data_IF_824170740262
#
_entry.id   IF_824170740262
#
_cell.length_a   1.000
_cell.length_b   1.000
_cell.length_c   1.000
_cell.angle_alpha   90.00
_cell.angle_beta   90.00
_cell.angle_gamma   90.00
#
_symmetry.space_group_name_H-M   'P 1'
#
loop_
_entity.id
_entity.type
_entity.pdbx_description
1 polymer ?
#
# COMPACT_ATOMS: atom_id res chain seq x y z
N UNK A 1 8.02 14.49 0.51
CA UNK A 1 7.16 15.02 -0.42
C UNK A 1 7.82 14.85 -1.66
N UNK A 2 9.23 15.87 -1.61
CA UNK A 2 9.74 16.15 -3.06
C UNK A 2 10.19 15.41 -3.96
N UNK A 3 10.67 13.87 -3.90
CA UNK A 3 11.04 12.86 -4.22
C UNK A 3 9.93 12.51 -4.80
N UNK A 4 8.69 11.93 -4.22
CA UNK A 4 7.69 11.82 -5.03
C UNK A 4 7.05 12.34 -5.80
N UNK A 5 6.94 13.39 -6.13
CA UNK A 5 6.85 14.63 -7.13
C UNK A 5 7.78 14.09 -8.32
N UNK A 6 8.61 13.57 -8.62
CA UNK A 6 9.82 13.62 -9.48
C UNK A 6 9.21 12.00 -10.26
N UNK A 7 8.56 11.32 -9.71
CA UNK A 7 8.21 10.11 -10.17
C UNK A 7 6.95 9.80 -11.09
N UNK A 8 6.38 9.42 -11.94
CA UNK A 8 5.55 9.01 -12.74
C UNK A 8 4.62 8.10 -12.37
N UNK A 9 5.04 7.44 -11.33
CA UNK A 9 4.16 6.65 -10.80
C UNK A 9 4.90 6.09 -9.16
N UNK A 10 3.80 5.92 -8.40
CA UNK A 10 4.56 5.59 -6.76
C UNK A 10 3.24 4.49 -6.27
N UNK A 11 3.69 3.45 -5.63
CA UNK A 11 3.21 2.54 -4.69
C UNK A 11 2.67 3.40 -3.48
N UNK A 12 1.39 3.42 -2.99
CA UNK A 12 1.29 3.59 -1.36
C UNK A 12 0.28 2.25 -0.54
N UNK A 13 1.01 2.16 0.46
CA UNK A 13 -0.27 1.41 1.46
C UNK A 13 -0.07 2.09 3.06
N UNK A 14 -1.55 2.28 3.20
CA UNK A 14 -1.71 3.28 4.81
C UNK A 14 -1.65 2.33 5.72
N UNK A 15 -1.19 2.95 6.85
CA UNK A 15 -1.52 1.82 8.03
C UNK A 15 -2.69 2.91 9.08
N UNK A 16 -3.60 1.92 9.38
CA UNK A 16 -4.80 2.46 10.24
C UNK A 16 -4.27 1.99 11.59
N UNK A 17 -4.39 2.85 12.56
CA UNK A 17 -4.49 1.77 14.03
C UNK A 17 -5.62 2.82 14.82
N UNK A 18 -6.01 1.80 15.57
CA UNK A 18 -7.37 2.24 16.59
C UNK A 18 -6.89 3.08 17.96
N UNK A 19 -7.79 4.24 18.31
CA UNK A 19 -7.09 4.93 19.14
C UNK A 19 -8.04 4.57 20.72
N UNK A 20 -7.80 4.84 21.92
CA UNK A 20 -7.87 4.22 23.10
C UNK A 20 -9.72 4.06 22.93
N UNK A 21 -10.03 5.23 22.28
CA UNK A 21 -11.63 5.66 22.23
C UNK A 21 -11.83 4.61 21.32
N UNK A 22 -11.14 3.73 20.29
CA UNK A 22 -11.75 2.65 19.59
C UNK A 22 -12.01 3.24 18.10
N UNK A 23 -11.82 4.96 17.93
CA UNK A 23 -11.66 5.19 16.69
C UNK A 23 -10.53 5.13 16.00
N UNK A 24 -10.57 4.65 14.56
CA UNK A 24 -9.45 4.39 13.57
C UNK A 24 -9.03 5.86 13.33
N UNK A 25 -7.58 5.74 13.06
CA UNK A 25 -6.81 6.84 12.55
C UNK A 25 -5.42 6.96 12.17
N UNK A 26 -5.35 7.33 10.74
CA UNK A 26 -4.00 7.05 9.64
C UNK A 26 -2.94 7.34 10.86
N UNK A 27 -2.00 6.04 11.26
CA UNK A 27 -0.57 6.07 11.84
C UNK A 27 0.19 6.32 11.19
N UNK A 28 0.18 5.65 9.58
CA UNK A 28 1.56 5.99 9.29
C UNK A 28 1.20 5.79 7.57
N UNK A 29 2.18 6.40 6.62
CA UNK A 29 1.88 5.50 4.75
C UNK A 29 3.13 5.23 4.58
N UNK A 30 3.16 4.22 3.72
CA UNK A 30 4.41 3.32 3.00
C UNK A 30 4.41 4.07 1.87
N UNK A 31 5.50 4.17 0.90
CA UNK A 31 5.89 3.97 -0.39
C UNK A 31 6.80 3.27 -0.88
N UNK A 32 6.62 3.42 -2.17
CA UNK A 32 7.92 2.46 -3.11
C UNK A 32 7.39 3.22 -4.55
N UNK A 33 8.71 3.53 -5.05
CA UNK A 33 8.91 3.99 -6.26
C UNK A 33 9.69 3.28 -7.28
N UNK A 34 10.38 2.96 -6.93
CA UNK A 34 11.46 1.24 -7.67
C UNK A 34 12.03 0.12 -6.91
N UNK A 35 11.92 -0.81 -7.35
CA UNK A 35 12.31 -2.23 -6.98
C UNK A 35 13.44 -1.70 -5.42
N UNK A 36 13.37 -2.55 -4.76
CA UNK A 36 14.05 -2.14 -3.56
C UNK A 36 14.27 -1.20 -2.33
N UNK A 37 13.17 0.01 -3.07
CA UNK A 37 13.30 1.57 -2.75
C UNK A 37 11.82 1.80 -1.99
N UNK A 38 11.74 1.60 -0.71
CA UNK A 38 10.47 1.49 0.56
C UNK A 38 10.80 2.17 1.37
N UNK A 39 9.79 3.39 1.97
CA UNK A 39 9.84 4.05 3.04
C UNK A 39 8.67 4.08 3.63
N UNK A 40 8.52 4.07 4.83
CA UNK A 40 7.57 4.53 5.55
C UNK A 40 7.38 5.28 6.86
N UNK A 41 6.58 6.51 6.40
CA UNK A 41 6.49 7.78 7.13
C UNK A 41 5.47 7.40 8.12
N UNK A 42 5.69 6.80 9.76
CA UNK A 42 4.88 7.45 10.67
C UNK A 42 4.66 8.65 10.93
N UNK A 43 2.91 8.51 11.13
CA UNK A 43 2.63 9.83 11.43
C UNK A 43 2.23 9.92 12.98
N UNK A 44 2.21 8.79 13.72
CA UNK A 44 2.70 9.11 15.34
C UNK A 44 0.78 8.80 15.48
N UNK A 45 -0.12 9.25 16.54
CA UNK A 45 -1.30 9.64 17.03
C UNK A 45 -1.95 10.72 16.52
N UNK A 46 -3.26 10.69 16.01
CA UNK A 46 -3.54 11.95 15.57
C UNK A 46 -3.83 13.27 16.29
N UNK A 47 -3.48 12.70 17.48
CA UNK A 47 -3.38 13.72 18.62
C UNK A 47 -1.74 14.47 18.88
N UNK A 48 -0.74 14.42 17.88
CA UNK A 48 0.47 14.52 18.38
C UNK A 48 0.71 15.77 17.30
N UNK A 49 1.53 16.41 17.89
CA UNK A 49 2.02 17.74 17.58
C UNK A 49 2.08 18.27 16.12
N UNK A 50 2.61 17.15 15.52
CA UNK A 50 3.41 16.97 13.87
C UNK A 50 2.59 16.79 13.15
N UNK A 51 1.32 15.78 13.31
CA UNK A 51 0.40 14.94 12.69
C UNK A 51 0.07 15.78 11.12
N UNK A 52 -0.73 17.19 11.97
CA UNK A 52 -1.05 18.09 10.72
C UNK A 52 0.23 18.10 9.95
N UNK A 53 1.33 18.93 9.83
CA UNK A 53 2.11 19.03 9.51
C UNK A 53 2.51 17.85 8.57
N UNK A 54 2.87 16.89 8.93
CA UNK A 54 3.51 15.52 8.11
C UNK A 54 2.30 14.95 7.24
N UNK A 55 1.36 15.41 7.54
CA UNK A 55 -0.01 14.94 6.71
C UNK A 55 0.05 15.61 5.44
N UNK A 56 0.27 17.30 6.14
CA UNK A 56 0.17 17.92 4.39
C UNK A 56 1.49 18.33 3.70
N UNK A 57 2.75 17.59 4.21
CA UNK A 57 3.40 17.14 3.34
C UNK A 57 3.41 16.27 2.44
N UNK A 58 2.38 15.07 2.55
CA UNK A 58 2.24 13.80 1.90
C UNK A 58 1.23 14.77 0.82
N UNK A 59 0.50 15.65 1.42
CA UNK A 59 -1.11 16.04 0.03
C UNK A 59 -0.62 16.10 -1.32
N UNK A 60 0.46 16.82 -1.37
CA UNK A 60 0.99 17.32 -2.98
C UNK A 60 1.34 16.31 -3.48
N UNK A 61 2.17 15.16 -3.44
CA UNK A 61 2.36 14.33 -4.23
C UNK A 61 0.95 12.75 -4.28
N UNK A 62 0.23 13.09 -3.40
CA UNK A 62 -0.91 11.93 -3.27
C UNK A 62 -2.29 12.63 -3.71
N UNK A 63 -2.06 13.78 -4.07
CA UNK A 63 -3.09 14.81 -4.94
C UNK A 63 -2.77 14.95 -6.28
N UNK A 64 -1.44 14.54 -6.42
CA UNK A 64 -0.86 15.24 -7.83
C UNK A 64 -1.41 14.24 -9.16
N UNK A 65 -2.57 14.97 -9.95
CA UNK A 65 -3.03 14.22 -10.90
C UNK A 65 -2.16 13.95 -12.37
N UNK A 66 -0.92 13.65 -12.26
CA UNK A 66 -0.33 13.40 -13.21
C UNK A 66 1.03 12.31 -13.02
N UNK A 67 0.55 12.03 -11.41
CA UNK A 67 1.29 10.81 -11.39
C UNK A 67 0.43 9.65 -10.75
N UNK A 68 0.88 8.66 -11.31
CA UNK A 68 -0.19 7.19 -11.31
C UNK A 68 0.18 6.66 -9.55
N UNK A 69 -1.06 6.59 -9.07
CA UNK A 69 -0.56 5.96 -8.03
C UNK A 69 -1.04 4.04 -7.88
N UNK A 70 -0.40 3.48 -7.24
CA UNK A 70 -0.28 1.96 -7.23
C UNK A 70 -0.65 1.81 -6.12
N UNK A 71 -1.40 0.29 -5.37
CA UNK A 71 -1.69 0.16 -4.05
C UNK A 71 -2.76 -1.32 -4.57
N UNK A 72 -3.30 -1.88 -3.23
CA UNK A 72 -3.83 -2.88 -3.30
C UNK A 72 -5.42 -2.42 -1.94
N UNK A 73 -6.31 -2.73 -3.05
CA UNK A 73 -7.52 -1.97 -2.52
C UNK A 73 -7.43 -0.94 -2.09
N UNK A 74 -7.20 -0.38 -3.36
CA UNK A 74 -7.20 2.03 -3.40
C UNK A 74 -8.15 2.15 -3.40
N UNK A 75 -9.75 1.45 -3.21
CA UNK A 75 -11.08 1.74 -2.85
C UNK A 75 -10.78 2.11 -1.32
N UNK A 76 -10.41 1.25 -0.39
CA UNK A 76 -10.19 0.98 1.09
C UNK A 76 -8.70 2.32 1.56
N UNK A 77 -8.06 2.42 0.87
CA UNK A 77 -6.78 3.18 1.16
C UNK A 77 -7.31 4.65 0.85
N UNK A 78 -8.04 4.94 0.05
CA UNK A 78 -8.60 6.60 -0.71
C UNK A 78 -10.07 6.89 0.56
N UNK A 79 -10.74 6.00 0.88
CA UNK A 79 -11.64 6.61 1.81
C UNK A 79 -10.49 6.73 2.94
N UNK A 80 -10.00 5.71 3.38
CA UNK A 80 -8.85 6.22 4.98
C UNK A 80 -8.62 7.59 4.97
N UNK A 81 -7.77 8.20 3.07
CA UNK A 81 -6.96 9.27 3.03
C UNK A 81 -8.07 10.58 3.11
N UNK A 82 -9.12 10.14 2.71
CA UNK A 82 -10.30 11.20 2.61
C UNK A 82 -10.66 11.48 4.12
N UNK A 83 -10.84 10.73 4.52
CA UNK A 83 -11.15 11.02 6.26
C UNK A 83 -10.48 11.86 7.24
N UNK A 84 -9.16 11.61 6.47
CA UNK A 84 -7.77 12.63 6.59
C UNK A 84 -7.88 14.10 6.38
N UNK A 85 -8.73 14.11 5.27
CA UNK A 85 -8.59 15.38 4.54
C UNK A 85 -7.35 15.33 3.50
N UNK A 86 -6.86 14.30 3.09
CA UNK A 86 -6.16 13.82 1.84
C UNK A 86 -6.91 13.03 0.17
N UNK A 87 -7.17 13.76 -0.69
CA UNK A 87 -7.28 13.04 -1.48
C UNK A 87 -6.25 12.52 -2.50
N UNK A 88 -6.65 11.16 -3.42
CA UNK A 88 -5.85 10.90 -4.19
C UNK A 88 -6.17 10.98 -5.64
N UNK A 89 -5.02 11.45 -6.16
CA UNK A 89 -5.40 12.44 -7.80
C UNK A 89 -4.76 11.15 -8.86
N UNK A 90 -5.05 11.54 -9.78
CA UNK A 90 -4.30 11.06 -11.24
C UNK A 90 -5.00 9.42 -11.10
N UNK A 91 -4.34 8.98 -12.00
CA UNK A 91 -4.44 7.84 -12.52
C UNK A 91 -4.35 6.15 -11.47
N UNK A 92 -5.43 5.27 -10.93
CA UNK A 92 -5.22 4.65 -10.34
C UNK A 92 -4.97 2.95 -10.18
N UNK A 93 -3.81 2.53 -9.65
CA UNK A 93 -3.62 1.19 -9.93
C UNK A 93 -3.72 0.16 -9.52
N UNK A 94 -4.79 -0.74 -9.25
CA UNK A 94 -4.90 -1.39 -8.18
C UNK A 94 -4.71 -2.53 -8.11
N UNK A 95 -3.86 -3.24 -7.99
CA UNK A 95 -3.10 -4.22 -8.06
C UNK A 95 -4.29 -6.16 -7.70
N UNK A 96 -5.24 -5.82 -6.76
CA UNK A 96 -6.03 -6.57 -6.21
C UNK A 96 -6.81 -6.90 -7.94
N UNK A 97 -7.58 -5.77 -8.33
CA UNK A 97 -8.29 -5.58 -9.49
C UNK A 97 -7.87 -5.91 -10.51
N UNK A 98 -5.95 -6.00 -11.04
CA UNK A 98 -5.63 -5.95 -11.69
C UNK A 98 -5.33 -7.77 -11.88
N UNK A 99 -5.06 -8.23 -10.85
CA UNK A 99 -5.13 -9.59 -10.39
C UNK A 99 -6.36 -10.49 -10.61
N UNK A 100 -7.69 -9.69 -10.34
CA UNK A 100 -8.77 -10.72 -10.41
C UNK A 100 -9.17 -10.43 -12.04
N UNK A 101 -8.60 -9.61 -13.06
CA UNK A 101 -9.18 -9.17 -14.38
C UNK A 101 -8.19 -10.46 -14.91
N UNK A 102 -6.70 -11.06 -14.34
CA UNK A 102 -5.94 -12.00 -15.24
C UNK A 102 -6.61 -13.20 -14.69
N UNK A 103 -6.78 -13.10 -13.38
CA UNK A 103 -6.98 -14.74 -12.95
C UNK A 103 -8.35 -14.72 -11.79
N UNK A 104 -9.33 -14.11 -12.41
CA UNK A 104 -10.81 -14.37 -11.75
C UNK A 104 -10.97 -15.68 -10.94
N UNK A 105 -10.57 -16.75 -11.29
CA UNK A 105 -11.05 -17.56 -10.30
C UNK A 105 -10.32 -18.42 -9.37
N UNK A 106 -9.22 -17.20 -8.65
CA UNK A 106 -8.36 -17.13 -8.01
C UNK A 106 -8.46 -17.09 -6.63
N UNK A 107 -7.30 -16.87 -5.57
CA UNK A 107 -7.74 -16.18 -4.49
C UNK A 107 -7.00 -14.75 -4.87
N UNK A 108 -7.54 -13.31 -3.91
CA UNK A 108 -7.03 -12.01 -4.41
C UNK A 108 -6.30 -11.69 -3.16
N UNK A 109 -6.24 -12.05 -1.76
CA UNK A 109 -5.78 -11.49 -1.06
C UNK A 109 -3.98 -11.27 -1.28
N UNK A 110 -3.65 -10.86 -0.18
CA UNK A 110 -2.21 -10.41 -0.10
C UNK A 110 -1.36 -11.41 0.12
N UNK A 111 -2.00 -12.18 1.14
CA UNK A 111 -0.81 -13.83 0.93
C UNK A 111 -1.20 -14.70 0.32
N UNK A 112 -1.93 -14.62 -0.92
CA UNK A 112 -2.21 -15.55 -2.38
C UNK A 112 -0.94 -14.95 -3.47
N UNK A 113 -1.46 -13.92 -3.05
CA UNK A 113 -0.50 -12.94 -4.53
C UNK A 113 0.93 -12.65 -3.76
N UNK A 114 1.35 -12.49 -2.45
CA UNK A 114 2.64 -12.53 -2.22
C UNK A 114 3.29 -14.49 -2.43
N UNK A 115 2.80 -14.93 -2.16
CA UNK A 115 3.30 -16.56 -2.08
C UNK A 115 3.09 -16.73 -3.87
N UNK A 116 2.40 -16.50 -4.65
CA UNK A 116 2.43 -16.58 -5.88
C UNK A 116 3.39 -16.16 -6.93
N UNK A 117 3.61 -14.97 -6.58
CA UNK A 117 4.50 -14.24 -7.06
C UNK A 117 6.34 -13.43 -6.84
N UNK A 118 6.33 -14.11 -5.43
CA UNK A 118 7.80 -13.86 -4.74
C UNK A 118 8.08 -14.92 -4.22
N UNK A 119 8.72 -15.56 -5.31
CA UNK A 119 9.14 -16.87 -5.14
C UNK A 119 10.75 -16.87 -4.40
N UNK A 120 11.41 -15.85 -3.72
CA UNK A 120 12.15 -16.14 -3.16
C UNK A 120 12.24 -14.99 -1.81
N UNK A 121 11.08 -15.46 -1.12
CA UNK A 121 10.77 -14.76 0.36
C UNK A 121 10.82 -15.14 1.81
N UNK A 122 12.21 -16.18 1.67
CA UNK A 122 12.47 -16.77 2.64
C UNK A 122 12.95 -15.41 3.82
N UNK A 123 12.16 -15.45 4.81
CA UNK A 123 12.57 -14.13 5.57
C UNK A 123 11.90 -13.31 5.88
N UNK A 124 11.20 -13.11 5.06
CA UNK A 124 9.92 -11.63 4.96
C UNK A 124 9.27 -11.81 6.15
N UNK A 125 9.25 -10.18 6.86
CA UNK A 125 8.28 -9.94 7.90
C UNK A 125 7.04 -9.93 7.52
N UNK A 126 6.38 -9.77 6.70
CA UNK A 126 5.38 -9.19 6.05
C UNK A 126 4.74 -10.58 6.04
N UNK A 127 5.57 -11.55 5.05
CA UNK A 127 5.00 -13.08 4.63
C UNK A 127 4.57 -13.83 6.13
N UNK A 128 5.20 -13.91 7.25
CA UNK A 128 5.42 -14.10 7.84
C UNK A 128 3.96 -13.94 9.38
N UNK A 129 3.57 -12.15 8.80
CA UNK A 129 2.46 -11.42 9.23
C UNK A 129 0.87 -11.86 8.90
N UNK A 130 1.22 -12.05 7.62
CA UNK A 130 -0.14 -12.48 6.67
C UNK A 130 -0.77 -13.54 6.89
N UNK A 131 0.57 -14.71 7.22
CA UNK A 131 0.08 -15.70 6.58
C UNK A 131 -0.62 -16.53 7.84
N UNK A 132 -1.55 -17.45 7.45
CA UNK A 132 -3.09 -17.73 8.31
C UNK A 132 -2.36 -18.32 9.75
N UNK A 133 -1.06 -19.04 9.93
CA UNK A 133 -0.66 -20.11 10.75
C UNK A 133 -0.02 -19.38 12.08
N UNK A 134 -0.20 -17.76 11.88
CA UNK A 134 0.63 -16.95 12.72
C UNK A 134 -0.35 -16.60 13.17
N UNK A 135 -1.83 -16.07 12.52
CA UNK A 135 -3.35 -15.41 12.96
C UNK A 135 -3.54 -16.25 14.49
N UNK A 136 -2.89 -15.80 15.56
CA UNK A 136 -3.16 -15.40 16.69
C UNK A 136 -4.53 -14.88 16.83
N UNK A 137 -5.66 -14.81 17.18
CA UNK A 137 -6.28 -14.29 17.69
C UNK A 137 -6.50 -12.20 18.02
N UNK A 138 -5.71 -12.51 18.44
CA UNK A 138 -5.24 -11.44 19.24
C UNK A 138 -3.97 -10.60 18.54
N UNK A 139 -3.47 -10.89 17.76
CA UNK A 139 -2.71 -10.08 16.92
C UNK A 139 -2.56 -8.95 16.15
N UNK A 140 -2.42 -7.97 16.91
CA UNK A 140 -2.65 -6.36 16.23
C UNK A 140 -1.21 -5.79 15.84
N UNK A 141 -1.28 -5.02 14.39
CA UNK A 141 -0.55 -4.30 14.03
C UNK A 141 0.02 -3.25 15.21
N UNK A 142 -0.82 -2.62 15.56
CA UNK A 142 -0.97 -1.39 16.92
C UNK A 142 -0.32 -2.01 18.16
N UNK A 143 0.08 -2.51 18.44
CA UNK A 143 0.83 -3.71 19.42
C UNK A 143 2.62 -3.30 18.98
N UNK A 144 2.85 -3.20 17.38
CA UNK A 144 4.27 -3.23 17.00
C UNK A 144 5.14 -1.97 17.57
N UNK A 145 6.23 -1.72 17.26
CA UNK A 145 7.70 -0.69 17.70
C UNK A 145 7.18 -0.54 16.83
N UNK A 146 7.33 1.04 15.82
CA UNK A 146 7.90 1.59 14.89
C UNK A 146 8.91 0.88 14.17
N UNK A 147 10.04 0.44 14.54
CA UNK A 147 11.07 -0.02 14.24
C UNK A 147 10.78 -1.25 13.17
N UNK A 148 9.36 -1.93 13.78
CA UNK A 148 8.96 -3.28 13.12
C UNK A 148 8.01 -3.12 11.76
N UNK A 149 7.26 -2.21 12.52
CA UNK A 149 6.42 -1.26 10.98
C UNK A 149 7.14 -0.79 9.77
N UNK A 150 7.97 -0.32 10.19
CA UNK A 150 8.52 0.33 9.20
C UNK A 150 9.18 -1.08 7.97
N UNK A 151 9.82 -1.76 8.89
CA UNK A 151 10.45 -3.59 7.81
C UNK A 151 8.91 -4.05 7.38
N UNK A 152 8.09 -3.90 7.89
CA UNK A 152 6.43 -4.75 7.30
C UNK A 152 6.18 -4.11 6.60
N UNK A 153 6.04 -2.85 6.53
CA UNK A 153 5.04 -1.77 5.23
C UNK A 153 6.18 -1.78 4.15
N UNK A 154 7.32 -1.71 4.52
CA UNK A 154 8.22 -1.67 3.12
C UNK A 154 8.54 -2.32 2.52
N UNK A 155 8.09 -3.40 3.13
CA UNK A 155 8.35 -5.15 2.35
C UNK A 155 6.99 -5.22 1.77
N UNK A 156 6.07 -5.08 1.80
CA UNK A 156 5.00 -4.50 1.73
C UNK A 156 4.68 -3.97 0.36
N UNK A 157 5.14 -2.51 0.97
CA UNK A 157 5.08 -1.30 -0.43
C UNK A 157 5.97 -2.06 -1.52
N UNK A 158 7.02 -2.50 -1.35
CA UNK A 158 8.01 -3.33 -2.17
C UNK A 158 7.13 -4.01 -3.32
N UNK A 159 6.66 -4.99 -2.82
CA UNK A 159 5.89 -6.22 -3.14
C UNK A 159 5.08 -5.43 -4.07
N UNK A 160 4.06 -4.79 -3.65
CA UNK A 160 3.02 -3.83 -4.09
C UNK A 160 3.50 -3.58 -5.77
N UNK A 161 4.63 -2.82 -5.27
CA UNK A 161 5.24 -2.23 -6.50
C UNK A 161 5.67 -3.26 -7.75
N UNK A 162 6.84 -4.30 -7.22
CA UNK A 162 6.91 -5.47 -7.82
C UNK A 162 5.69 -6.67 -8.74
N UNK A 163 4.57 -6.11 -8.10
CA UNK A 163 3.54 -7.08 -8.07
C UNK A 163 2.90 -6.44 -9.54
N UNK A 164 2.72 -4.90 -9.08
CA UNK A 164 2.14 -4.23 -10.35
C UNK A 164 2.92 -3.89 -12.03
N UNK A 165 3.98 -4.68 -11.45
CA UNK A 165 4.85 -4.57 -12.87
C UNK A 165 4.83 -5.99 -13.88
N UNK A 166 4.41 -6.50 -12.85
CA UNK A 166 4.04 -8.41 -13.26
C UNK A 166 2.72 -8.39 -13.88
N UNK A 167 2.11 -7.65 -13.30
CA UNK A 167 0.82 -7.49 -13.59
C UNK A 167 0.28 -6.67 -14.66
N UNK A 168 0.93 -5.60 -14.96
CA UNK A 168 0.39 -4.66 -15.95
C UNK A 168 0.95 -4.84 -17.46
N UNK A 169 2.53 -6.19 -16.92
CA UNK A 169 2.88 -6.56 -18.33
C UNK A 169 1.73 -8.18 -18.59
N UNK A 170 1.80 -8.50 -17.70
CA UNK A 170 0.50 -9.36 -18.22
C UNK A 170 -0.80 -9.15 -19.12
N UNK A 171 -1.17 -7.47 -18.57
CA UNK A 171 -2.88 -6.82 -19.13
C UNK A 171 -2.39 -6.72 -20.36
N UNK A 172 -1.31 -6.04 -20.64
CA UNK A 172 -0.81 -5.65 -22.09
C UNK A 172 -0.46 -7.12 -22.83
N UNK A 173 -0.13 -8.21 -22.51
CA UNK A 173 0.84 -9.34 -23.18
C UNK A 173 -0.82 -10.27 -23.80
N UNK A 174 -1.85 -9.97 -22.81
CA UNK A 174 -3.33 -10.23 -23.49
C UNK A 174 -4.25 -9.32 -23.92
N UNK A 175 -3.81 -7.92 -24.42
CA UNK A 175 -4.40 -6.84 -24.92
C UNK A 175 -5.92 -6.30 -24.17
N UNK A 176 -5.47 -6.67 -22.81
CA UNK A 176 -6.80 -6.81 -21.42
C UNK A 176 -6.51 -5.17 -21.21
N UNK A 177 -6.09 -4.16 -21.61
CA UNK A 177 -5.42 -2.83 -21.78
C UNK A 177 -7.18 -2.25 -21.45
N UNK A 178 -7.73 -1.96 -22.40
CA UNK A 178 -9.20 -1.36 -22.67
C UNK A 178 -10.26 -1.51 -21.64
N UNK A 179 -10.27 -2.71 -20.92
CA UNK A 179 -11.12 -3.53 -20.01
C UNK A 179 -10.51 -2.92 -18.68
N UNK A 180 -9.13 -3.00 -18.64
CA UNK A 180 -9.02 -2.42 -17.23
C UNK A 180 -8.75 -1.00 -17.10
N UNK A 181 -8.63 -0.11 -18.17
CA UNK A 181 -8.55 1.84 -18.35
C UNK A 181 -10.41 2.16 -18.59
N UNK A 182 -10.80 1.07 -19.23
CA UNK A 182 -12.07 2.18 -19.75
C UNK A 182 -13.51 2.21 -18.28
#
# INVERSE_FOLDING_TARGET
>A
GNKLLQQDSFCISTQVMKSEAGRNYLSGIAFSYARNRAYYVPLGNALDENYSDLLELLKSPLEENSITKIGYDLKYQKQVLHDHGVSIGGVLHDTMVMHYLLEPDKRHNMQYLFESYVKDSLGSKYLALISDDNRKKDFSLDSLPVSELLIIKSEEVDFLFQLSLILNKRIKDLNLEKLYYD
#
